data_IF_892095389311
#
_entry.id   IF_892095389311
#
_cell.length_a   1.000
_cell.length_b   1.000
_cell.length_c   1.000
_cell.angle_alpha   90.00
_cell.angle_beta   90.00
_cell.angle_gamma   90.00
#
_symmetry.space_group_name_H-M   'P 1'
#
loop_
_entity.id
_entity.type
_entity.pdbx_description
1 polymer ?
#
# COMPACT_ATOMS: atom_id res chain seq x y z
N UNK A 1 16.50 12.82 17.12
CA UNK A 1 15.15 13.27 17.51
C UNK A 1 15.14 14.54 15.81
N UNK A 2 16.06 14.31 15.12
CA UNK A 2 15.95 15.07 13.88
C UNK A 2 14.77 14.62 12.80
N UNK A 3 14.77 12.84 12.76
CA UNK A 3 14.38 11.79 11.87
C UNK A 3 12.22 12.25 12.07
N UNK A 4 12.33 12.13 13.84
CA UNK A 4 11.16 12.53 14.01
C UNK A 4 10.41 13.56 13.96
N UNK A 5 10.84 14.51 13.36
CA UNK A 5 10.34 16.20 13.13
C UNK A 5 10.09 15.69 11.81
N UNK A 6 11.15 14.65 10.54
CA UNK A 6 11.15 14.58 9.67
C UNK A 6 9.30 14.23 9.30
N UNK A 7 9.01 12.66 9.66
CA UNK A 7 8.49 11.99 9.44
C UNK A 7 6.90 12.68 9.96
N UNK A 8 6.98 13.56 10.93
CA UNK A 8 5.80 14.45 11.56
C UNK A 8 5.35 15.19 10.43
N UNK A 9 6.44 15.69 10.03
CA UNK A 9 6.38 16.93 8.86
C UNK A 9 6.00 16.27 7.59
N UNK A 10 5.77 15.08 7.38
CA UNK A 10 5.61 14.40 5.90
C UNK A 10 4.12 13.75 6.22
N UNK A 11 3.54 13.74 7.24
CA UNK A 11 2.71 13.13 7.24
C UNK A 11 1.42 14.34 7.91
N UNK A 12 1.60 15.41 8.15
CA UNK A 12 1.21 16.63 8.41
C UNK A 12 0.92 17.18 6.77
N UNK A 13 1.97 17.32 5.98
CA UNK A 13 1.90 17.46 4.62
C UNK A 13 0.83 16.52 3.55
N UNK A 14 1.34 15.59 4.03
CA UNK A 14 -0.06 14.00 3.36
C UNK A 14 -1.38 14.77 3.59
N UNK A 15 -1.96 14.72 5.10
CA UNK A 15 -2.50 14.75 5.87
C UNK A 15 -3.59 16.30 5.17
N UNK A 16 -2.58 17.49 5.08
CA UNK A 16 -3.34 18.53 4.23
C UNK A 16 -3.66 18.88 3.16
N UNK A 17 -2.32 17.76 2.35
CA UNK A 17 -3.15 17.64 0.55
C UNK A 17 -3.95 16.63 0.59
N UNK A 18 -4.19 15.47 1.93
CA UNK A 18 -5.68 14.74 1.43
C UNK A 18 -7.22 15.64 1.88
N UNK A 19 -6.84 16.42 2.96
CA UNK A 19 -8.13 17.63 3.14
C UNK A 19 -8.66 17.90 2.28
N UNK A 20 -7.45 18.77 1.68
CA UNK A 20 -7.65 19.69 0.19
C UNK A 20 -8.31 18.87 -0.85
N UNK A 21 -8.06 17.64 -0.92
CA UNK A 21 -9.07 16.85 -2.31
C UNK A 21 -10.15 16.32 -1.46
N UNK A 22 -10.79 15.95 -0.23
CA UNK A 22 -12.10 15.64 0.05
C UNK A 22 -13.19 16.39 -0.26
N UNK A 23 -14.70 15.39 -0.88
CA UNK A 23 -15.49 16.22 -1.12
C UNK A 23 -16.00 16.91 0.19
N UNK A 24 -17.06 17.34 -0.24
CA UNK A 24 -18.24 18.12 0.86
C UNK A 24 -18.33 17.18 1.85
N UNK A 25 -18.88 15.89 1.68
CA UNK A 25 -19.71 15.09 2.59
C UNK A 25 -18.33 14.02 3.23
N UNK A 26 -17.09 14.24 2.36
CA UNK A 26 -15.66 13.76 3.40
C UNK A 26 -15.50 14.43 4.41
N UNK A 27 -15.47 15.86 4.21
CA UNK A 27 -15.06 16.81 5.16
C UNK A 27 -16.26 17.00 6.19
N UNK A 28 -17.28 16.51 6.13
CA UNK A 28 -18.28 16.84 7.14
C UNK A 28 -18.53 15.20 8.23
N UNK A 29 -17.70 14.31 7.49
CA UNK A 29 -17.22 13.29 8.58
C UNK A 29 -15.73 13.55 9.48
N UNK A 30 -14.71 14.11 8.95
CA UNK A 30 -13.73 14.79 9.22
C UNK A 30 -14.26 15.73 10.64
N UNK A 31 -15.38 16.51 10.29
CA UNK A 31 -15.71 17.89 11.09
C UNK A 31 -16.16 16.72 12.11
N UNK A 32 -17.15 15.86 11.64
CA UNK A 32 -17.95 15.14 13.64
C UNK A 32 -17.66 14.66 14.18
N UNK A 33 -15.66 14.24 13.77
CA UNK A 33 -15.09 13.33 14.81
C UNK A 33 -13.85 14.63 15.13
N UNK A 34 -13.87 15.69 14.72
CA UNK A 34 -13.45 16.55 15.17
C UNK A 34 -14.35 17.50 16.48
N UNK A 35 -15.34 16.73 16.51
CA UNK A 35 -16.70 17.45 17.30
C UNK A 35 -16.61 18.79 17.28
N UNK A 36 -16.71 19.45 15.92
CA UNK A 36 -17.10 20.44 15.60
C UNK A 36 -18.45 20.72 15.29
N UNK A 37 -19.48 21.02 16.30
CA UNK A 37 -20.94 21.63 16.73
C UNK A 37 -21.51 21.47 15.34
N UNK A 38 -22.38 20.16 15.17
CA UNK A 38 -22.74 19.98 14.06
C UNK A 38 -24.02 20.55 13.35
N UNK A 39 -24.63 21.84 13.92
CA UNK A 39 -24.77 22.78 12.89
C UNK A 39 -24.15 23.43 11.93
N UNK A 40 -23.42 22.28 11.05
CA UNK A 40 -23.24 22.76 9.82
C UNK A 40 -24.88 22.59 9.00
N UNK A 41 -25.49 23.85 8.92
CA UNK A 41 -26.64 24.58 8.34
C UNK A 41 -25.62 24.39 6.58
N UNK A 42 -26.24 22.73 6.39
CA UNK A 42 -25.54 22.41 5.19
C UNK A 42 -26.06 23.27 3.93
N UNK A 43 -27.11 24.21 3.90
CA UNK A 43 -27.56 25.05 3.21
C UNK A 43 -26.23 26.33 3.24
N UNK A 44 -25.76 26.43 4.22
CA UNK A 44 -25.20 27.66 3.98
C UNK A 44 -23.68 28.09 4.81
N UNK A 45 -22.72 26.73 4.66
CA UNK A 45 -21.25 26.60 4.46
C UNK A 45 -20.87 26.28 3.42
N UNK A 46 -20.03 27.49 2.79
CA UNK A 46 -19.30 26.91 1.37
C UNK A 46 -18.39 25.87 2.17
N UNK A 47 -17.99 25.22 0.69
CA UNK A 47 -16.93 23.73 0.99
C UNK A 47 -16.00 24.37 1.76
N UNK A 48 -15.37 26.10 1.15
CA UNK A 48 -14.16 26.52 1.81
C UNK A 48 -13.92 26.97 3.04
N UNK A 49 -15.67 27.51 3.94
CA UNK A 49 -15.08 27.85 4.83
C UNK A 49 -14.90 26.92 5.63
N UNK A 50 -15.96 25.81 5.83
CA UNK A 50 -15.59 24.48 6.49
C UNK A 50 -14.04 23.78 6.36
N UNK A 51 -13.43 23.86 4.71
CA UNK A 51 -12.29 23.56 4.75
C UNK A 51 -11.19 24.15 5.58
N UNK A 52 -11.16 25.23 5.88
CA UNK A 52 -10.48 26.69 6.58
C UNK A 52 -10.50 26.43 7.75
N UNK A 53 -11.89 26.07 8.53
CA UNK A 53 -12.05 25.84 9.57
C UNK A 53 -11.06 24.02 10.59
N UNK A 54 -11.59 23.14 9.67
CA UNK A 54 -10.67 21.53 9.66
C UNK A 54 -9.78 22.15 9.55
N UNK A 55 -8.91 22.60 8.29
CA UNK A 55 -7.37 22.69 8.42
C UNK A 55 -6.53 23.42 9.41
N UNK A 56 -7.20 24.51 10.01
CA UNK A 56 -6.63 25.36 11.59
C UNK A 56 -6.50 24.34 12.49
N UNK A 57 -7.70 23.50 12.69
CA UNK A 57 -7.91 22.87 13.95
C UNK A 57 -7.40 21.68 13.77
N UNK A 58 -6.59 20.82 12.43
CA UNK A 58 -5.71 19.25 12.33
C UNK A 58 -4.39 20.04 12.51
N UNK A 59 -4.25 21.31 11.51
CA UNK A 59 -2.59 21.65 12.20
C UNK A 59 -2.27 21.87 13.42
N UNK A 60 -3.23 21.84 14.36
CA UNK A 60 -2.89 21.98 15.91
C UNK A 60 -2.77 20.63 16.51
N UNK A 61 -3.40 19.52 16.12
CA UNK A 61 -3.23 18.60 16.41
C UNK A 61 -2.11 17.53 16.69
N UNK A 62 -1.27 17.06 17.62
CA UNK A 62 -0.31 15.75 17.47
C UNK A 62 -0.35 15.19 16.14
N UNK A 63 0.50 14.88 15.33
CA UNK A 63 0.72 13.59 14.06
C UNK A 63 -0.03 12.38 14.29
N UNK A 64 0.10 11.76 15.80
CA UNK A 64 -0.64 10.73 15.84
C UNK A 64 -2.17 10.98 16.04
N UNK A 65 -2.53 11.98 16.45
CA UNK A 65 -3.98 12.62 16.85
C UNK A 65 -4.33 13.12 15.14
N UNK A 66 -3.79 13.23 13.81
CA UNK A 66 -4.05 13.82 12.67
C UNK A 66 -4.45 12.16 12.00
N UNK A 67 -3.24 11.00 12.36
CA UNK A 67 -3.55 9.73 11.97
C UNK A 67 -4.31 9.09 12.20
N UNK A 68 -4.64 8.89 13.53
CA UNK A 68 -6.14 8.80 13.99
C UNK A 68 -7.71 9.39 13.24
N UNK A 69 -7.70 10.58 12.88
CA UNK A 69 -8.41 11.34 13.03
C UNK A 69 -8.76 10.91 11.25
N UNK A 70 -7.72 10.77 10.46
CA UNK A 70 -8.21 10.34 9.41
C UNK A 70 -8.56 8.93 9.25
N UNK A 71 -7.90 8.15 10.13
CA UNK A 71 -8.48 6.27 10.33
C UNK A 71 -10.23 6.52 10.62
N UNK A 72 -10.27 7.23 11.66
CA UNK A 72 -11.88 7.04 12.30
C UNK A 72 -12.54 7.67 10.86
N UNK A 73 -12.14 8.84 10.52
CA UNK A 73 -13.32 9.20 8.81
C UNK A 73 -13.52 8.65 7.78
N UNK A 74 -12.67 7.17 8.14
CA UNK A 74 -12.63 6.22 6.75
C UNK A 74 -11.94 6.78 5.70
N UNK A 75 -10.71 7.85 5.60
CA UNK A 75 -10.11 8.75 4.54
C UNK A 75 -8.98 7.70 4.70
N UNK A 76 -8.67 6.97 3.41
CA UNK A 76 -7.36 7.03 2.47
C UNK A 76 -6.33 7.91 3.03
N UNK A 77 -5.00 7.79 3.73
CA UNK A 77 -3.82 8.27 3.99
C UNK A 77 -2.71 7.51 3.14
N UNK A 78 -1.61 7.99 1.82
CA UNK A 78 -0.71 7.41 1.22
C UNK A 78 0.24 8.33 1.49
N UNK A 79 1.20 7.77 1.65
CA UNK A 79 2.86 8.32 1.55
C UNK A 79 3.16 7.70 0.38
N UNK A 80 3.77 8.73 -0.81
CA UNK A 80 4.94 8.41 -1.69
C UNK A 80 6.14 7.63 -1.30
N UNK A 81 6.87 6.78 -1.82
CA UNK A 81 7.78 6.05 -1.36
C UNK A 81 8.95 7.20 -1.94
N UNK A 82 9.19 7.78 -2.83
CA UNK A 82 10.01 8.57 -3.59
C UNK A 82 9.92 10.02 -2.12
N UNK A 83 8.84 10.47 -1.35
CA UNK A 83 9.09 11.40 -0.52
C UNK A 83 9.54 10.94 0.85
N UNK A 84 9.59 9.71 1.36
CA UNK A 84 10.36 9.32 1.87
C UNK A 84 11.62 9.09 1.86
N UNK A 85 12.13 8.93 0.64
CA UNK A 85 13.44 8.10 0.61
C UNK A 85 14.43 9.66 0.06
N UNK A 86 13.62 10.95 -0.41
CA UNK A 86 14.11 12.16 -0.73
C UNK A 86 14.74 12.88 0.69
N UNK A 87 13.28 12.36 1.60
CA UNK A 87 14.07 13.26 2.61
C UNK A 87 14.60 12.21 3.85
N UNK A 88 15.11 11.26 3.33
CA UNK A 88 16.10 10.49 3.99
C UNK A 88 15.22 9.90 5.60
N UNK A 89 13.89 9.74 5.53
CA UNK A 89 13.41 9.12 6.72
C UNK A 89 13.63 7.69 6.86
N UNK A 90 14.43 7.45 8.16
CA UNK A 90 14.22 6.15 8.62
C UNK A 90 12.92 4.98 8.73
N UNK A 91 13.04 4.10 8.42
CA UNK A 91 11.72 2.87 8.90
C UNK A 91 11.64 2.33 9.97
N UNK A 92 12.33 3.10 10.98
CA UNK A 92 11.87 2.69 12.10
C UNK A 92 11.04 3.63 12.83
N UNK A 93 11.17 5.32 12.34
CA UNK A 93 10.12 5.87 12.34
C UNK A 93 9.03 5.90 11.23
N UNK A 94 9.24 5.61 10.32
CA UNK A 94 7.75 4.79 9.98
C UNK A 94 6.89 4.08 10.03
N UNK A 95 7.92 2.99 11.01
CA UNK A 95 6.86 1.84 11.76
C UNK A 95 6.08 2.90 13.14
N UNK A 96 7.07 3.57 13.59
CA UNK A 96 6.84 4.35 14.90
C UNK A 96 4.93 5.05 14.47
N UNK A 97 5.46 5.47 13.30
CA UNK A 97 4.14 6.63 12.99
C UNK A 97 2.62 5.76 12.96
N UNK A 98 2.82 4.29 13.08
CA UNK A 98 1.65 3.75 12.94
C UNK A 98 0.50 3.84 11.47
N UNK A 99 1.63 3.96 10.38
CA UNK A 99 1.10 3.98 8.97
C UNK A 99 1.50 2.55 8.25
N UNK A 100 1.95 1.85 9.29
CA UNK A 100 2.63 0.26 8.40
C UNK A 100 1.44 -0.73 9.31
N UNK A 101 0.66 -1.26 8.59
CA UNK A 101 0.27 -2.71 9.40
C UNK A 101 0.67 -3.90 9.20
N UNK A 102 0.91 -4.35 10.83
CA UNK A 102 1.22 -5.37 10.86
C UNK A 102 1.02 -6.80 9.90
N UNK A 103 1.74 -7.36 9.23
CA UNK A 103 1.07 -8.55 8.55
C UNK A 103 0.27 -9.65 9.33
N UNK A 104 0.66 -9.82 10.60
CA UNK A 104 0.07 -10.94 10.97
C UNK A 104 -1.36 -10.77 11.57
N UNK A 105 -1.57 -9.15 11.40
CA UNK A 105 -3.11 -8.97 12.10
C UNK A 105 -3.71 -8.99 10.67
N UNK A 106 -3.31 -8.16 9.53
CA UNK A 106 -3.60 -8.59 8.14
C UNK A 106 -4.31 -10.19 7.25
N UNK A 107 -2.74 -10.71 7.98
CA UNK A 107 -3.44 -12.28 7.90
C UNK A 107 -4.61 -13.28 8.90
N UNK A 108 -4.48 -12.78 9.82
CA UNK A 108 -5.94 -12.93 10.53
C UNK A 108 -7.12 -12.59 10.08
N UNK A 109 -7.33 -11.43 9.87
CA UNK A 109 -8.43 -10.82 9.13
C UNK A 109 -8.98 -11.61 7.94
N UNK A 110 -8.05 -11.60 7.27
CA UNK A 110 -7.98 -12.44 6.11
C UNK A 110 -7.82 -13.48 5.66
N UNK A 111 -8.21 -14.98 6.73
CA UNK A 111 -8.30 -16.02 7.06
C UNK A 111 -8.41 -16.85 6.12
N UNK A 112 -9.07 -16.66 4.72
CA UNK A 112 -9.31 -16.71 3.59
C UNK A 112 -8.36 -16.88 2.95
N UNK A 113 -7.54 -16.09 2.90
CA UNK A 113 -6.28 -16.01 2.39
C UNK A 113 -4.73 -16.40 2.96
N UNK A 114 -4.99 -16.75 4.21
CA UNK A 114 -3.94 -16.95 5.26
C UNK A 114 -3.28 -18.25 4.51
N UNK A 115 -4.05 -19.35 4.57
CA UNK A 115 -3.71 -20.32 3.68
C UNK A 115 -3.38 -20.50 2.50
N UNK A 116 -3.58 -20.13 1.91
CA UNK A 116 -3.11 -19.75 0.70
C UNK A 116 -1.97 -18.77 0.16
N UNK A 117 -1.57 -18.01 1.40
CA UNK A 117 -0.23 -17.33 1.26
C UNK A 117 1.06 -17.98 1.92
N UNK A 118 1.21 -19.47 1.36
CA UNK A 118 2.44 -20.26 1.98
C UNK A 118 3.45 -19.87 1.33
N UNK A 119 3.94 -19.33 0.20
CA UNK A 119 4.78 -19.00 -0.41
C UNK A 119 5.70 -18.10 -0.31
N UNK A 120 6.50 -17.54 0.65
CA UNK A 120 7.52 -16.99 0.91
C UNK A 120 9.18 -17.02 0.08
N UNK A 121 9.31 -15.31 -0.33
CA UNK A 121 10.49 -15.59 -1.17
C UNK A 121 11.30 -14.24 -0.39
N UNK A 122 12.41 -14.74 0.70
CA UNK A 122 12.98 -13.56 0.86
C UNK A 122 13.75 -12.96 -0.28
N UNK A 123 13.86 -11.29 -0.36
CA UNK A 123 14.89 -10.40 -0.90
C UNK A 123 16.31 -10.03 -0.44
N UNK A 124 16.87 -10.22 -0.84
CA UNK A 124 18.57 -9.58 -1.02
C UNK A 124 19.12 -8.87 -2.24
N UNK A 125 20.33 -7.86 -1.04
CA UNK A 125 21.18 -7.04 -2.41
C UNK A 125 22.15 -7.56 -2.89
N UNK A 126 22.29 -8.03 -3.93
CA UNK A 126 23.77 -8.77 -4.30
C UNK A 126 24.18 -7.55 -5.64
N UNK A 127 25.06 -7.56 -5.66
CA UNK A 127 26.26 -6.49 -6.85
C UNK A 127 25.10 -5.13 -7.18
N UNK A 128 24.51 -4.56 -5.88
CA UNK A 128 23.38 -3.44 -5.79
C UNK A 128 22.23 -3.63 -6.74
N UNK A 129 21.78 -4.73 -7.01
CA UNK A 129 20.53 -5.00 -7.13
C UNK A 129 19.65 -5.98 -6.29
N UNK A 130 18.52 -5.97 -6.11
CA UNK A 130 17.79 -6.50 -5.54
C UNK A 130 17.45 -7.97 -5.80
N UNK A 131 17.17 -9.09 -5.30
CA UNK A 131 16.96 -10.20 -5.82
C UNK A 131 16.94 -11.06 -4.72
N UNK A 132 15.76 -12.35 -5.70
CA UNK A 132 15.61 -13.75 -4.70
C UNK A 132 16.34 -14.49 -4.54
N UNK A 133 16.30 -15.07 -3.63
CA UNK A 133 17.09 -15.77 -2.65
C UNK A 133 16.46 -16.95 -3.11
N UNK A 134 14.96 -17.90 -3.78
CA UNK A 134 14.68 -18.66 -3.74
C UNK A 134 14.39 -18.59 -5.47
N UNK A 135 14.04 -19.88 -5.99
CA UNK A 135 13.85 -20.00 -7.04
C UNK A 135 12.38 -19.67 -7.58
N UNK A 136 12.00 -18.75 -8.27
CA UNK A 136 10.40 -18.70 -8.53
C UNK A 136 10.01 -19.32 -9.79
N UNK A 137 8.70 -19.74 -10.04
CA UNK A 137 7.89 -20.33 -10.67
C UNK A 137 7.57 -19.37 -11.62
N UNK A 138 7.90 -20.01 -13.13
CA UNK A 138 7.65 -18.79 -14.34
C UNK A 138 6.19 -18.85 -14.31
N UNK A 139 5.43 -18.22 -15.28
CA UNK A 139 4.01 -18.54 -15.83
C UNK A 139 2.85 -18.58 -14.89
N UNK A 140 3.16 -18.36 -13.71
CA UNK A 140 1.99 -18.35 -12.70
C UNK A 140 1.78 -16.79 -12.32
N UNK A 141 0.15 -16.75 -12.58
CA UNK A 141 -0.64 -15.65 -11.81
C UNK A 141 -0.72 -15.85 -10.00
N UNK A 142 -0.72 -14.54 -9.80
CA UNK A 142 -1.39 -14.51 -8.18
C UNK A 142 -1.46 -13.28 -7.82
N UNK A 143 -1.52 -13.42 -6.16
CA UNK A 143 -1.58 -12.38 -5.72
C UNK A 143 -0.30 -12.15 -4.79
N UNK A 144 0.55 -11.05 -4.34
CA UNK A 144 1.64 -10.63 -3.28
C UNK A 144 1.30 -10.01 -2.16
N UNK A 145 1.69 -9.89 -1.41
CA UNK A 145 2.09 -9.04 0.38
C UNK A 145 3.99 -8.90 -0.40
N UNK A 146 4.35 -7.26 -0.16
CA UNK A 146 5.49 -6.91 0.35
C UNK A 146 5.35 -6.68 1.41
N UNK A 147 6.21 -7.12 2.02
CA UNK A 147 6.54 -6.89 3.72
C UNK A 147 7.91 -6.56 4.31
N UNK A 148 8.23 -5.98 5.05
CA UNK A 148 9.67 -5.58 5.96
C UNK A 148 9.56 -6.25 7.06
N UNK A 149 10.66 -6.97 7.70
CA UNK A 149 10.58 -7.64 8.92
C UNK A 149 11.83 -7.29 9.93
N UNK A 150 11.76 -6.69 11.37
CA UNK A 150 12.39 -6.69 12.33
C UNK A 150 11.84 -7.40 13.53
N UNK A 151 12.92 -8.04 14.48
CA UNK A 151 12.83 -8.56 15.35
C UNK A 151 10.88 -9.44 15.74
N UNK A 152 10.98 -10.44 14.45
CA UNK A 152 10.46 -10.93 14.06
C UNK A 152 8.36 -10.64 13.72
N UNK A 153 8.50 -9.15 13.56
CA UNK A 153 7.47 -8.47 13.24
C UNK A 153 7.66 -8.48 12.00
N UNK A 154 6.74 -8.47 11.24
CA UNK A 154 6.05 -8.46 9.66
C UNK A 154 5.43 -7.02 9.70
N UNK A 155 5.68 -6.18 8.52
CA UNK A 155 4.80 -5.11 8.57
C UNK A 155 4.42 -5.10 7.32
N UNK A 156 3.45 -5.04 6.88
CA UNK A 156 3.14 -4.75 5.26
C UNK A 156 3.27 -3.57 4.83
N UNK A 157 4.03 -3.49 3.04
CA UNK A 157 4.67 -2.60 2.41
C UNK A 157 3.72 -1.89 1.60
N UNK A 158 3.47 -3.06 0.77
CA UNK A 158 2.84 -3.06 -0.24
C UNK A 158 1.62 -4.75 -0.53
N UNK A 159 0.73 -4.28 -1.31
CA UNK A 159 -0.39 -5.44 -1.67
C UNK A 159 -0.23 -5.59 -2.97
N UNK A 160 -0.51 -6.31 -3.83
CA UNK A 160 -0.35 -5.90 -5.18
C UNK A 160 -0.70 -7.51 -6.26
N UNK A 161 -0.75 -7.89 -6.93
CA UNK A 161 -1.27 -8.69 -8.02
C UNK A 161 0.03 -9.18 -9.31
N UNK A 162 0.50 -9.78 -10.18
CA UNK A 162 1.08 -10.11 -10.93
C UNK A 162 0.58 -11.14 -11.77
N UNK A 163 -0.13 -10.89 -12.94
CA UNK A 163 -0.43 -12.04 -14.20
C UNK A 163 0.46 -11.40 -15.50
N UNK A 164 1.53 -11.64 -15.36
CA UNK A 164 2.65 -11.09 -16.70
C UNK A 164 3.08 -12.58 -17.08
N UNK A 165 3.36 -12.79 -18.58
CA UNK A 165 4.01 -13.65 -19.08
C UNK A 165 5.16 -14.42 -18.47
N UNK A 166 5.63 -13.67 -17.31
CA UNK A 166 7.04 -14.25 -16.57
C UNK A 166 6.86 -13.92 -15.11
N UNK A 167 5.48 -14.14 -14.90
CA UNK A 167 4.72 -14.01 -13.22
C UNK A 167 5.17 -13.60 -11.91
N UNK A 168 5.56 -13.83 -11.31
CA UNK A 168 5.95 -13.62 -10.35
C UNK A 168 7.57 -13.02 -10.23
N UNK A 169 8.33 -14.04 -11.09
CA UNK A 169 9.62 -13.68 -11.37
C UNK A 169 9.88 -11.94 -11.91
N UNK A 170 9.13 -11.82 -13.18
CA UNK A 170 9.35 -10.86 -13.97
C UNK A 170 9.12 -9.50 -12.62
N UNK A 171 8.35 -9.82 -11.51
CA UNK A 171 7.51 -9.10 -10.40
C UNK A 171 8.80 -8.18 -9.73
N UNK A 172 9.44 -9.71 -9.54
CA UNK A 172 10.77 -9.63 -8.02
C UNK A 172 11.84 -8.77 -9.06
N UNK A 173 11.97 -9.23 -10.75
CA UNK A 173 12.87 -8.48 -11.22
C UNK A 173 12.59 -6.98 -11.79
N UNK A 174 11.49 -6.46 -11.67
CA UNK A 174 10.74 -5.15 -11.71
C UNK A 174 11.35 -4.17 -10.49
N UNK A 175 11.13 -4.89 -9.33
CA UNK A 175 11.34 -4.20 -8.17
C UNK A 175 13.35 -4.51 -7.66
N UNK A 176 13.39 -5.88 -8.48
CA UNK A 176 14.95 -5.85 -8.07
C UNK A 176 15.99 -4.81 -8.94
N UNK A 177 15.72 -4.47 -9.87
CA UNK A 177 17.00 -3.93 -10.78
C UNK A 177 17.53 -4.73 -11.84
N UNK A 178 17.00 -5.39 -12.10
CA UNK A 178 17.56 -6.89 -13.33
C UNK A 178 17.85 -5.64 -14.58
N UNK A 179 18.16 -5.28 -15.54
CA UNK A 179 19.07 -4.78 -16.09
C UNK A 179 18.20 -3.62 -17.24
N UNK A 180 16.88 -3.21 -16.51
CA UNK A 180 15.99 -2.40 -17.11
C UNK A 180 15.82 -1.51 -16.71
N UNK A 181 16.24 -0.40 -17.34
CA UNK A 181 16.26 1.23 -17.46
C UNK A 181 15.01 1.53 -18.21
N UNK A 182 13.89 0.79 -18.33
CA UNK A 182 12.88 0.68 -18.98
C UNK A 182 11.75 0.64 -18.06
N UNK A 183 12.22 0.11 -16.97
CA UNK A 183 11.18 -0.26 -15.78
C UNK A 183 10.47 1.30 -15.03
N UNK A 184 9.40 0.93 -14.52
CA UNK A 184 8.75 1.83 -14.23
C UNK A 184 9.01 2.83 -13.17
N UNK A 185 8.81 4.06 -12.90
CA UNK A 185 9.79 5.11 -12.19
C UNK A 185 9.36 4.46 -10.67
N UNK A 186 8.08 3.98 -10.47
CA UNK A 186 7.36 3.58 -9.00
C UNK A 186 8.60 2.75 -9.12
N UNK A 187 8.60 1.47 -9.86
CA UNK A 187 9.37 0.38 -9.38
C UNK A 187 10.53 0.49 -9.13
N UNK A 188 11.89 1.97 -9.41
CA UNK A 188 12.98 2.22 -8.94
C UNK A 188 12.92 2.45 -7.88
N UNK A 189 11.82 3.12 -7.46
CA UNK A 189 11.47 4.08 -5.36
C UNK A 189 11.45 2.65 -4.98
N UNK A 190 10.60 1.40 -5.39
CA UNK A 190 10.53 0.35 -4.69
C UNK A 190 11.80 -0.41 -4.01
N UNK A 191 12.40 -0.57 -5.73
CA UNK A 191 14.21 -0.93 -5.55
C UNK A 191 14.86 -0.42 -3.98
N UNK A 192 14.96 0.86 -4.58
CA UNK A 192 15.45 1.56 -3.39
C UNK A 192 14.84 1.51 -1.81
N UNK A 193 13.55 1.81 -1.96
CA UNK A 193 13.07 1.57 -0.42
C UNK A 193 13.93 -0.08 0.31
N UNK A 194 13.22 -0.98 -0.46
CA UNK A 194 13.89 -1.95 -0.44
C UNK A 194 15.40 -2.24 -0.28
N UNK A 195 16.18 -1.61 -0.45
CA UNK A 195 17.73 -1.63 -0.07
C UNK A 195 18.41 -0.81 0.64
N UNK A 196 17.30 0.28 1.08
CA UNK A 196 17.44 0.87 2.10
C UNK A 196 16.84 0.14 3.77
N UNK A 197 15.97 -0.28 3.81
CA UNK A 197 15.55 -1.38 4.69
C UNK A 197 15.87 -2.04 5.04
N UNK A 198 16.61 -2.74 4.12
CA UNK A 198 17.99 -4.08 4.50
C UNK A 198 19.20 -3.20 4.89
N UNK A 199 19.46 -2.10 4.81
CA UNK A 199 20.75 -1.48 4.75
C UNK A 199 20.48 -0.95 6.35
N UNK A 200 19.28 -0.77 6.75
CA UNK A 200 18.81 -0.63 8.05
C UNK A 200 18.34 -1.69 9.30
N UNK A 201 18.60 -2.78 8.70
CA UNK A 201 18.91 -4.45 9.51
C UNK A 201 17.23 -4.36 9.27
N UNK A 202 16.43 -4.36 8.45
CA UNK A 202 15.10 -5.11 8.05
C UNK A 202 15.95 -6.31 7.18
N UNK A 203 14.55 -7.32 7.61
CA UNK A 203 14.64 -8.22 6.10
C UNK A 203 13.44 -7.89 5.15
N UNK A 204 13.56 -7.97 3.53
CA UNK A 204 12.38 -8.15 3.05
C UNK A 204 12.18 -9.26 1.99
N UNK A 205 10.82 -9.40 2.03
CA UNK A 205 9.90 -10.90 1.45
C UNK A 205 8.68 -10.80 0.79
N UNK A 206 8.50 -11.35 -0.34
CA UNK A 206 7.41 -11.69 -0.71
C UNK A 206 6.36 -12.60 -0.40
N UNK A 207 5.40 -12.35 0.47
CA UNK A 207 4.88 -13.55 0.74
C UNK A 207 3.48 -13.49 -0.66
N UNK A 208 3.46 -14.43 -1.31
CA UNK A 208 2.40 -15.01 -2.42
C UNK A 208 1.81 -15.77 -2.50
N UNK A 209 0.51 -15.59 -3.24
CA UNK A 209 -0.42 -17.08 -3.47
C UNK A 209 -0.78 -17.06 -4.77
N UNK A 210 0.08 -17.82 -5.21
CA UNK A 210 -0.04 -18.58 -7.38
C UNK A 210 -1.16 -19.39 -7.12
N UNK A 211 -2.31 -18.98 -8.26
CA UNK A 211 -2.97 -20.06 -8.26
C UNK A 211 -3.00 -20.00 -10.07
N UNK A 212 -2.99 -21.53 -10.61
CA UNK A 212 -2.74 -21.55 -11.96
C UNK A 212 -4.13 -21.56 -12.17
N UNK A 213 -4.49 -20.58 -13.26
CA UNK A 213 -5.16 -20.62 -14.24
C UNK A 213 -6.00 -22.00 -14.88
N UNK A 214 -7.22 -22.50 -14.94
CA UNK A 214 -7.58 -23.16 -16.05
C UNK A 214 -8.10 -22.67 -17.45
N UNK A 215 -7.30 -22.71 -18.48
CA UNK A 215 -7.86 -21.95 -19.36
C UNK A 215 -9.29 -21.96 -19.49
N UNK A 216 -9.85 -21.13 -20.19
CA UNK A 216 -11.54 -21.52 -20.47
C UNK A 216 -11.20 -21.65 -21.92
N UNK A 217 -12.12 -22.61 -22.62
CA UNK A 217 -12.32 -22.44 -23.80
C UNK A 217 -13.57 -21.46 -24.41
N UNK A 218 -13.57 -20.65 -25.08
CA UNK A 218 -14.52 -19.44 -25.36
C UNK A 218 -15.07 -20.18 -26.92
N UNK A 219 -16.05 -20.20 -27.11
CA UNK A 219 -16.67 -20.81 -28.82
C UNK A 219 -17.25 -19.29 -29.17
N UNK A 220 -16.81 -18.38 -30.03
CA UNK A 220 -17.42 -17.72 -30.82
C UNK A 220 -18.48 -17.38 -31.24
N UNK A 221 -18.98 -16.52 -32.47
CA UNK A 221 -20.69 -16.74 -32.88
C UNK A 221 -20.25 -17.52 -34.53
N UNK A 222 -19.19 -17.95 -34.92
CA UNK A 222 -18.22 -18.78 -36.18
C UNK A 222 -18.35 -19.99 -35.60
N UNK A 223 -18.49 -20.50 -34.45
CA UNK A 223 -18.19 -21.94 -33.63
C UNK A 223 -16.54 -21.91 -33.69
N UNK A 224 -15.64 -21.10 -33.70
CA UNK A 224 -14.01 -21.29 -33.98
C UNK A 224 -14.00 -20.79 -32.35
N UNK A 225 -13.22 -22.22 -31.88
CA UNK A 225 -12.72 -22.55 -30.47
C UNK A 225 -11.40 -21.42 -30.12
N UNK A 226 -11.53 -20.79 -29.22
CA UNK A 226 -10.01 -19.75 -28.66
C UNK A 226 -9.76 -20.29 -27.10
N UNK A 227 -8.92 -20.48 -26.76
CA UNK A 227 -8.52 -21.05 -25.26
C UNK A 227 -8.06 -19.58 -25.40
N UNK A 228 -8.32 -18.98 -24.22
CA UNK A 228 -7.83 -18.15 -23.12
C UNK A 228 -7.79 -17.89 -21.95
N UNK A 229 -6.89 -17.36 -20.76
CA UNK A 229 -6.79 -17.09 -19.45
C UNK A 229 -7.58 -16.26 -19.16
N UNK A 230 -8.82 -16.31 -18.12
CA UNK A 230 -9.21 -15.65 -17.66
C UNK A 230 -8.63 -14.72 -16.57
N UNK A 231 -8.75 -13.48 -17.00
CA UNK A 231 -7.98 -12.30 -15.70
C UNK A 231 -8.99 -12.15 -14.80
N UNK A 232 -8.52 -12.94 -13.90
CA UNK A 232 -9.42 -12.96 -12.41
C UNK A 232 -8.49 -12.19 -11.38
N UNK A 233 -7.00 -11.55 -11.47
CA UNK A 233 -6.44 -11.18 -10.49
C UNK A 233 -6.60 -9.84 -9.98
N UNK A 234 -7.36 -9.17 -11.11
CA UNK A 234 -7.38 -7.60 -10.49
C UNK A 234 -9.18 -7.78 -9.55
N UNK A 235 -9.83 -8.29 -9.40
CA UNK A 235 -10.39 -8.67 -8.53
C UNK A 235 -10.32 -9.11 -7.18
N UNK A 236 -9.61 -10.25 -7.13
CA UNK A 236 -9.10 -10.64 -6.35
C UNK A 236 -8.44 -9.75 -5.26
N UNK A 237 -7.05 -8.92 -6.13
CA UNK A 237 -6.40 -7.63 -5.96
C UNK A 237 -7.25 -6.69 -4.80
N UNK A 238 -8.19 -6.26 -5.56
CA UNK A 238 -9.64 -5.42 -4.78
C UNK A 238 -9.90 -6.17 -3.83
N UNK A 239 -10.48 -6.97 -3.86
CA UNK A 239 -10.92 -7.88 -2.54
C UNK A 239 -9.92 -7.88 -1.48
N UNK A 240 -8.91 -8.72 -1.95
CA UNK A 240 -7.32 -8.14 -0.73
C UNK A 240 -7.60 -6.56 -0.07
N UNK A 241 -7.21 -5.78 -1.12
CA UNK A 241 -7.52 -4.24 -0.35
C UNK A 241 -8.30 -3.60 0.28
N UNK A 242 -9.62 -4.40 -0.11
CA UNK A 242 -11.09 -3.72 0.82
C UNK A 242 -10.80 -4.87 2.35
N UNK A 243 -10.34 -5.73 2.16
CA UNK A 243 -9.85 -6.40 3.67
C UNK A 243 -8.62 -5.48 4.08
N UNK A 244 -8.07 -5.38 3.72
CA UNK A 244 -6.57 -4.46 4.44
C UNK A 244 -7.24 -3.75 5.15
N UNK A 245 -7.97 -2.50 3.72
CA UNK A 245 -8.02 -1.22 4.54
C UNK A 245 -9.37 -1.39 5.59
N UNK A 246 -10.34 -2.38 5.51
CA UNK A 246 -11.53 -2.55 6.86
C UNK A 246 -10.44 -2.92 7.71
N UNK A 247 -9.89 -3.54 7.58
CA UNK A 247 -8.68 -4.19 8.66
C UNK A 247 -7.84 -2.31 9.57
N UNK A 248 -7.08 -1.81 8.63
CA UNK A 248 -6.80 -1.18 8.94
C UNK A 248 -7.42 0.79 8.91
N UNK A 249 -8.59 0.73 8.98
CA UNK A 249 -9.31 1.56 9.32
C UNK A 249 -9.67 2.53 8.11
N UNK A 250 -9.34 1.89 6.78
CA UNK A 250 -9.48 2.55 5.53
C UNK A 250 -7.88 3.22 5.09
N UNK A 251 -6.93 3.27 6.15
CA UNK A 251 -5.68 3.53 5.28
C UNK A 251 -5.28 3.01 4.38
N UNK A 252 -5.06 2.97 3.13
CA UNK A 252 -4.24 2.01 2.57
C UNK A 252 -2.83 1.72 2.84
N UNK A 253 -1.67 0.44 2.17
CA UNK A 253 -0.72 0.05 2.31
C UNK A 253 -0.02 1.19 2.17
N UNK A 254 1.48 1.60 2.84
CA UNK A 254 1.73 2.70 2.83
C UNK A 254 2.51 3.43 1.81
N UNK A 255 2.48 2.39 0.43
CA UNK A 255 3.02 2.91 -0.62
C UNK A 255 1.42 2.07 -1.91
N UNK A 256 0.33 2.58 -1.23
CA UNK A 256 -0.81 2.89 -2.36
C UNK A 256 -1.20 1.73 -2.81
N UNK A 257 -2.44 1.26 -2.75
CA UNK A 257 -3.30 0.79 -4.08
C UNK A 257 -3.45 1.35 -5.31
N UNK A 258 -2.89 1.16 -6.15
CA UNK A 258 -3.02 1.48 -7.54
C UNK A 258 -4.32 1.11 -7.92
N UNK A 259 -4.91 0.33 -7.02
CA UNK A 259 -6.06 -0.67 -7.77
C UNK A 259 -7.10 0.80 -7.67
N UNK A 260 -7.42 1.28 -8.67
CA UNK A 260 -8.73 2.17 -9.38
C UNK A 260 -9.77 1.02 -10.05
#
# INVERSE_FOLDING_TARGET
>A
MENIATIDNLINSSVNKRIKSLTFGDLCKVAEELELSTKIDKKNKKKTALYGEILELVNNLPTSRQVDLIKKSGIGLELEVKTILENNIDIDSLIASKLCLELSVLMEENRCFRESFVNVCDLQVVHDNVKSTNCIPFEVQGLYILSISKNDIDYVVKLGSFAESQGMFKRICSFGGGNYETGSATNKWFQRFIKKAIAEGYTSKFTYFNKIQEKITIVDLDGNQTDMMPYVMRPLESQMFQKYNNTNNNIPPIFGSNCL
#
